data_IF_685963993088
#
_entry.id   IF_685963993088
#
_cell.length_a   1.000
_cell.length_b   1.000
_cell.length_c   1.000
_cell.angle_alpha   90.00
_cell.angle_beta   90.00
_cell.angle_gamma   90.00
#
_symmetry.space_group_name_H-M   'P 1'
#
loop_
_entity.id
_entity.type
_entity.pdbx_description
1 polymer ?
#
# COMPACT_ATOMS: atom_id res chain seq x y z
N UNK A 1 38.35 23.73 -39.46
CA UNK A 1 38.08 24.11 -38.34
C UNK A 1 37.08 22.98 -38.23
N UNK A 2 37.07 22.31 -37.31
CA UNK A 2 36.17 21.06 -37.09
C UNK A 2 34.98 21.21 -36.17
N UNK A 3 33.60 21.51 -36.34
CA UNK A 3 32.96 21.74 -35.66
C UNK A 3 32.25 20.53 -34.82
N UNK A 4 32.85 20.31 -33.15
CA UNK A 4 32.72 19.00 -32.63
C UNK A 4 31.01 19.27 -32.59
N UNK A 5 29.91 18.82 -32.76
CA UNK A 5 28.64 18.71 -32.55
C UNK A 5 28.49 17.80 -31.02
N UNK A 6 27.89 18.30 -29.88
CA UNK A 6 27.73 17.81 -28.81
C UNK A 6 26.57 17.27 -28.70
N UNK A 7 25.89 16.04 -28.88
CA UNK A 7 24.99 15.42 -28.86
C UNK A 7 24.73 15.08 -27.28
N UNK A 8 24.26 15.94 -26.43
CA UNK A 8 23.57 15.74 -25.10
C UNK A 8 22.37 14.97 -25.21
N UNK A 9 22.59 13.91 -24.77
CA UNK A 9 21.55 12.95 -24.40
C UNK A 9 21.04 12.58 -23.20
N UNK A 10 19.39 13.45 -23.33
CA UNK A 10 19.08 13.76 -21.95
C UNK A 10 18.69 12.40 -22.12
N UNK A 11 18.47 11.60 -20.91
CA UNK A 11 17.78 10.10 -20.39
C UNK A 11 17.12 10.64 -19.43
N UNK A 12 15.70 10.53 -20.21
CA UNK A 12 14.48 10.85 -19.17
C UNK A 12 14.03 9.59 -18.37
N UNK A 13 15.05 9.70 -16.90
CA UNK A 13 14.53 8.40 -15.95
C UNK A 13 12.74 8.70 -15.92
N UNK A 14 12.31 7.72 -16.42
CA UNK A 14 10.60 7.41 -16.08
C UNK A 14 10.73 6.61 -15.00
N UNK A 15 10.06 7.88 -13.64
CA UNK A 15 9.88 6.47 -12.37
C UNK A 15 8.69 5.73 -12.60
N UNK A 16 8.87 4.55 -12.86
CA UNK A 16 7.64 3.95 -12.83
C UNK A 16 7.74 3.49 -10.74
N UNK A 17 6.38 4.00 -10.61
CA UNK A 17 5.59 3.80 -9.65
C UNK A 17 5.75 2.00 -9.52
N UNK A 18 6.25 1.93 -8.50
CA UNK A 18 6.41 0.27 -8.21
C UNK A 18 5.25 0.04 -7.11
N UNK A 19 4.37 -0.60 -7.48
CA UNK A 19 3.08 -1.08 -6.69
C UNK A 19 3.72 -2.42 -6.03
N UNK A 20 3.58 -2.25 -4.42
CA UNK A 20 3.78 -3.29 -3.23
C UNK A 20 2.81 -3.82 -3.33
N UNK A 21 2.60 -5.40 -2.99
CA UNK A 21 1.71 -5.94 -2.77
C UNK A 21 1.87 -6.63 -1.36
N UNK A 22 1.22 -6.13 0.03
CA UNK A 22 1.08 -6.42 1.18
C UNK A 22 -0.08 -8.04 1.39
N UNK A 23 0.47 -9.08 1.91
CA UNK A 23 -0.68 -9.67 2.93
C UNK A 23 -0.68 -9.47 4.38
N UNK A 24 -1.68 -9.29 4.99
CA UNK A 24 -1.90 -8.93 6.17
C UNK A 24 -2.86 -9.35 6.86
N UNK A 25 -2.59 -9.03 8.36
CA UNK A 25 -3.22 -10.10 9.05
C UNK A 25 -3.93 -8.68 10.23
N UNK A 26 -4.88 -8.77 11.07
CA UNK A 26 -5.73 -8.05 12.05
C UNK A 26 -5.95 -7.88 12.93
N UNK A 27 -6.45 -6.67 13.50
CA UNK A 27 -8.20 -6.71 14.29
C UNK A 27 -8.75 -5.47 14.18
N UNK A 28 -9.87 -4.87 14.03
CA UNK A 28 -10.64 -3.79 14.62
C UNK A 28 -10.95 -3.34 16.08
N UNK A 29 -11.57 -2.73 16.47
CA UNK A 29 -12.10 -2.59 17.85
C UNK A 29 -12.94 -3.30 18.80
N UNK A 30 -13.07 -3.97 18.20
CA UNK A 30 -14.10 -5.20 18.88
C UNK A 30 -13.65 -6.60 18.32
N UNK A 31 -12.28 -6.77 18.70
CA UNK A 31 -11.85 -7.68 18.33
C UNK A 31 -11.92 -8.78 17.23
N UNK A 32 -12.34 -8.17 16.12
CA UNK A 32 -12.92 -8.97 14.78
C UNK A 32 -11.59 -9.09 14.02
N UNK A 33 -11.24 -10.47 13.88
CA UNK A 33 -9.92 -11.15 13.05
C UNK A 33 -10.44 -10.77 11.73
N UNK A 34 -9.60 -10.20 10.92
CA UNK A 34 -9.68 -9.46 9.64
C UNK A 34 -7.71 -10.18 8.95
N UNK A 35 -8.21 -10.56 7.66
CA UNK A 35 -6.70 -10.75 6.71
C UNK A 35 -7.28 -10.38 5.33
N UNK A 36 -5.95 -9.81 4.35
CA UNK A 36 -5.90 -9.44 3.45
C UNK A 36 -5.05 -9.04 2.20
N UNK A 37 -5.32 -8.77 1.11
CA UNK A 37 -4.14 -7.84 0.58
C UNK A 37 -4.21 -6.29 0.33
N UNK A 38 -3.17 -5.88 0.41
CA UNK A 38 -3.21 -4.25 0.28
C UNK A 38 -1.93 -4.12 -0.81
N UNK A 39 -2.80 -3.35 -1.95
CA UNK A 39 -2.05 -2.20 -2.96
C UNK A 39 -1.03 -0.95 -2.49
N UNK A 40 0.57 -0.91 -2.42
CA UNK A 40 0.70 0.45 -1.64
C UNK A 40 1.86 0.43 -2.84
N UNK A 41 2.26 2.15 -2.57
CA UNK A 41 3.37 2.75 -2.96
C UNK A 41 4.91 2.80 -2.20
N UNK A 42 6.12 2.21 -3.02
CA UNK A 42 7.47 2.49 -2.11
C UNK A 42 7.39 4.26 -1.55
N UNK A 43 6.77 5.09 -2.54
CA UNK A 43 6.88 6.66 -2.16
C UNK A 43 6.16 6.95 -1.14
N UNK A 44 4.75 6.31 -1.02
CA UNK A 44 3.71 6.56 -0.02
C UNK A 44 3.50 6.03 0.76
N UNK A 45 3.31 6.50 1.91
CA UNK A 45 2.94 5.62 3.68
C UNK A 45 1.28 5.32 3.35
N UNK A 46 0.44 5.67 2.46
CA UNK A 46 -0.46 5.17 1.66
C UNK A 46 -0.82 3.71 1.41
N UNK A 47 -1.40 3.08 1.63
CA UNK A 47 -2.02 1.53 1.17
C UNK A 47 -3.56 1.35 1.11
N UNK A 48 -4.27 1.06 -0.05
CA UNK A 48 -5.71 0.04 0.22
C UNK A 48 -5.77 -1.11 0.07
N UNK A 49 -6.89 -1.58 -0.49
CA UNK A 49 -6.60 -2.85 -0.43
C UNK A 49 -8.19 -3.81 0.18
N UNK A 50 -8.07 -4.60 -0.33
CA UNK A 50 -9.50 -5.48 0.63
C UNK A 50 -8.98 -6.30 1.67
N UNK A 51 -10.00 -6.30 2.53
CA UNK A 51 -9.91 -7.21 3.98
C UNK A 51 -10.50 -8.67 4.37
N UNK A 52 -10.78 -9.51 4.34
CA UNK A 52 -11.89 -10.30 4.63
C UNK A 52 -11.69 -10.88 5.90
N UNK A 53 -12.91 -11.34 6.97
CA UNK A 53 -13.55 -11.36 8.19
C UNK A 53 -13.46 -12.57 8.29
N UNK A 54 -13.90 -13.54 9.26
CA UNK A 54 -13.87 -14.75 9.74
C UNK A 54 -15.56 -15.53 8.91
N UNK A 55 -15.92 -14.59 8.67
CA UNK A 55 -17.17 -14.71 8.32
C UNK A 55 -17.29 -15.24 6.70
N UNK A 56 -16.40 -14.88 6.29
CA UNK A 56 -16.02 -14.57 4.41
C UNK A 56 -16.70 -13.31 4.04
N UNK A 57 -16.13 -12.43 4.55
CA UNK A 57 -17.40 -11.06 4.39
C UNK A 57 -16.35 -10.21 3.65
N UNK A 58 -15.74 -9.73 2.71
CA UNK A 58 -14.67 -8.55 2.17
C UNK A 58 -15.06 -7.33 1.98
N UNK A 59 -14.49 -6.69 2.26
CA UNK A 59 -14.76 -4.85 2.41
C UNK A 59 -13.43 -4.35 1.95
N UNK A 60 -13.63 -3.24 1.68
CA UNK A 60 -12.49 -2.30 1.21
C UNK A 60 -11.96 -1.72 2.54
N UNK A 61 -10.62 -1.55 2.52
CA UNK A 61 -9.48 -0.62 3.83
C UNK A 61 -8.80 0.16 2.89
N UNK A 62 -8.54 1.27 3.46
CA UNK A 62 -7.72 2.74 3.30
C UNK A 62 -6.93 2.58 4.91
N UNK A 63 -5.96 2.81 4.43
CA UNK A 63 -4.69 3.08 5.74
C UNK A 63 -3.44 3.84 5.36
N UNK A 64 -2.57 3.90 6.23
CA UNK A 64 -1.44 3.83 6.19
C UNK A 64 -0.45 3.04 6.79
N UNK A 65 1.01 2.77 6.18
CA UNK A 65 2.23 1.91 6.87
C UNK A 65 2.89 2.87 7.69
N UNK A 66 2.70 2.66 9.12
CA UNK A 66 2.94 3.12 10.10
C UNK A 66 4.34 2.31 10.86
N UNK A 67 4.81 2.06 9.98
CA UNK A 67 6.24 1.31 10.07
C UNK A 67 6.55 -0.38 10.93
N UNK A 68 7.71 -1.02 11.03
CA UNK A 68 8.21 -2.38 11.39
C UNK A 68 6.60 -3.31 10.49
N UNK A 69 6.21 -3.05 9.78
CA UNK A 69 5.30 -4.03 8.92
C UNK A 69 3.92 -3.72 9.51
N UNK A 70 3.85 -3.00 9.93
CA UNK A 70 2.67 -2.73 10.54
C UNK A 70 1.44 -1.22 9.76
N UNK A 71 0.05 -1.42 9.83
CA UNK A 71 -0.85 -0.60 9.18
C UNK A 71 -1.65 -0.45 9.97
N UNK A 72 -2.13 0.96 9.69
CA UNK A 72 -3.74 1.53 10.31
C UNK A 72 -4.33 2.16 10.03
N UNK A 73 -5.78 2.03 9.51
CA UNK A 73 -6.67 2.91 8.64
C UNK A 73 -8.43 2.18 9.10
N UNK A 74 -9.14 2.48 7.62
CA UNK A 74 -10.20 2.44 8.21
C UNK A 74 -10.91 1.64 6.99
N UNK A 75 -11.94 1.26 7.37
CA UNK A 75 -13.21 0.51 6.32
C UNK A 75 -14.08 1.89 5.47
N UNK A 76 -15.18 1.81 4.83
CA UNK A 76 -16.18 2.56 4.07
C UNK A 76 -16.98 3.48 5.09
N UNK A 77 -17.17 2.50 6.28
CA UNK A 77 -17.70 2.35 7.33
C UNK A 77 -17.64 3.35 8.19
N UNK A 78 -16.22 3.54 8.41
CA UNK A 78 -15.52 4.48 9.41
C UNK A 78 -14.69 2.96 10.48
N UNK A 79 -15.42 2.17 10.27
CA UNK A 79 -14.40 0.77 11.17
C UNK A 79 -12.98 1.19 11.38
N UNK A 80 -12.44 1.00 12.71
CA UNK A 80 -10.89 1.63 12.26
C UNK A 80 -10.16 -0.34 12.67
N UNK A 81 -9.22 -0.40 11.65
CA UNK A 81 -8.21 -1.70 12.00
C UNK A 81 -6.72 -1.36 12.10
N UNK A 82 -6.18 -2.06 12.74
CA UNK A 82 -4.40 -2.34 13.01
C UNK A 82 -4.40 -4.00 12.36
N UNK A 83 -3.37 -3.51 11.66
CA UNK A 83 -2.62 -4.89 10.82
C UNK A 83 -1.66 -4.50 10.88
N UNK A 84 -0.75 -6.06 10.73
CA UNK A 84 0.67 -6.69 10.39
C UNK A 84 0.60 -7.20 9.51
N UNK A 85 1.93 -7.44 8.72
CA UNK A 85 2.30 -8.85 7.88
C UNK A 85 2.41 -9.71 8.07
N UNK A 86 1.74 -11.03 7.21
CA UNK A 86 1.45 -12.04 7.55
C UNK A 86 2.77 -12.97 7.59
#
# INVERSE_FOLDING_TARGET
>A
MRKALLFVFLIATTSLAQDLIYYVEGYNELDTFVYGELEGNLNDAQVEGYLTDEEGSEFFFVGEWIGNGEFEGYDDDGNFYSLRLE
#
